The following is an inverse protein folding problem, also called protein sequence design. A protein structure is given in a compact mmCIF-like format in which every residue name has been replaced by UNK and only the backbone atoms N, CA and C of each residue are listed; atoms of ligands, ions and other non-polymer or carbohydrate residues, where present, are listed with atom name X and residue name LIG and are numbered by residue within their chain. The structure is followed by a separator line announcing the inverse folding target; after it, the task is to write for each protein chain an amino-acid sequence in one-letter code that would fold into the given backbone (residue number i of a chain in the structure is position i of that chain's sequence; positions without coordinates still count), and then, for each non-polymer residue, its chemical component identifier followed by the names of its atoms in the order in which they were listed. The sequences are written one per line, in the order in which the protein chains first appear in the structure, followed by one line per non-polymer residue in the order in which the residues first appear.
data_IF_197095782044
#
_entry.id   IF_197095782044
#
_cell.length_a   1.000
_cell.length_b   1.000
_cell.length_c   1.000
_cell.angle_alpha   90.00
_cell.angle_beta   90.00
_cell.angle_gamma   90.00
#
_symmetry.space_group_name_H-M   'P 1'
#
loop_
_entity.id
_entity.type
_entity.pdbx_description
1 polymer ?
#
# COMPACT_ATOMS: atom_id res chain seq x y z
N UNK A 1 18.87 -8.55 16.77
CA UNK A 1 17.66 -8.19 17.07
C UNK A 1 17.24 -7.99 16.40
N UNK A 2 17.05 -8.35 16.63
CA UNK A 2 16.20 -8.36 16.14
C UNK A 2 15.25 -7.87 15.78
N UNK A 3 14.48 -8.59 15.38
CA UNK A 3 13.39 -7.85 14.69
C UNK A 3 13.08 -7.26 15.77
N UNK A 4 12.55 -5.77 15.13
CA UNK A 4 11.91 -4.61 16.09
C UNK A 4 10.97 -4.39 15.47
N UNK A 5 9.51 -4.72 16.32
CA UNK A 5 8.17 -4.58 16.17
C UNK A 5 7.95 -3.21 16.30
N UNK A 6 7.58 -2.91 15.23
CA UNK A 6 7.46 -0.90 15.34
C UNK A 6 6.02 -0.93 15.61
N UNK A 7 6.03 -0.08 16.99
CA UNK A 7 4.98 0.81 17.30
C UNK A 7 4.20 1.47 16.54
N UNK A 8 2.73 0.40 16.66
CA UNK A 8 1.56 1.16 16.00
C UNK A 8 1.38 2.78 15.49
N UNK A 9 1.75 3.57 16.65
CA UNK A 9 2.11 5.05 16.18
C UNK A 9 2.60 5.22 15.37
N UNK A 10 3.82 4.38 15.04
CA UNK A 10 4.71 4.67 13.94
C UNK A 10 4.60 4.58 12.87
N UNK A 11 4.02 3.30 12.73
CA UNK A 11 3.61 2.91 11.35
C UNK A 11 2.20 3.82 10.98
N UNK A 12 1.55 4.54 12.38
CA UNK A 12 0.19 5.21 11.53
C UNK A 12 0.88 6.59 11.26
N UNK A 13 1.92 7.05 11.80
CA UNK A 13 2.62 8.06 11.51
C UNK A 13 2.94 8.44 10.39
N UNK A 14 3.89 7.09 9.81
CA UNK A 14 4.27 7.32 8.45
C UNK A 14 3.23 7.24 7.26
N UNK A 15 1.94 6.87 7.62
CA UNK A 15 1.07 6.38 6.58
C UNK A 15 1.16 7.79 5.46
N UNK A 16 1.10 8.93 5.72
CA UNK A 16 1.19 10.39 4.83
C UNK A 16 2.45 10.52 3.99
N UNK A 17 3.84 10.12 4.72
CA UNK A 17 5.25 9.87 4.02
C UNK A 17 5.12 8.86 2.99
N UNK A 18 4.25 7.76 3.11
CA UNK A 18 4.12 6.58 2.41
C UNK A 18 3.27 6.84 0.90
N UNK A 19 2.32 7.69 1.03
CA UNK A 19 1.64 7.92 0.19
C UNK A 19 2.09 7.66 -1.00
N UNK A 20 2.69 8.79 -1.25
CA UNK A 20 3.20 9.21 -2.47
C UNK A 20 4.00 8.40 -2.92
N UNK A 21 5.26 7.66 -2.32
CA UNK A 21 6.00 6.33 -2.58
C UNK A 21 5.24 4.88 -3.57
N UNK A 22 3.55 4.81 -2.42
CA UNK A 22 2.72 4.09 -2.76
C UNK A 22 1.74 4.01 -4.00
N UNK A 23 2.11 5.41 -4.12
CA UNK A 23 0.91 5.90 -5.29
C UNK A 23 2.20 5.82 -6.57
N UNK A 24 3.26 6.30 -6.67
CA UNK A 24 4.46 5.84 -7.49
C UNK A 24 4.36 4.82 -8.08
N UNK A 25 4.52 3.73 -7.13
CA UNK A 25 4.61 2.41 -7.96
C UNK A 25 3.72 1.71 -8.54
N UNK A 26 2.49 2.51 -8.00
CA UNK A 26 0.66 2.14 -8.85
C UNK A 26 0.45 3.07 -9.62
N UNK A 27 1.74 3.84 -10.34
CA UNK A 27 1.56 4.49 -11.92
C UNK A 27 1.70 3.67 -12.42
N UNK A 28 2.45 3.01 -12.31
CA UNK A 28 3.10 1.60 -13.70
C UNK A 28 1.66 0.61 -13.36
N UNK A 29 0.48 0.73 -13.03
CA UNK A 29 -0.52 -0.49 -13.15
C UNK A 29 -0.81 -0.53 -11.57
N UNK A 30 -1.95 -1.91 -11.46
CA UNK A 30 -2.26 -2.33 -10.25
C UNK A 30 -0.72 -3.50 -9.70
N UNK A 31 -1.13 -3.49 -8.57
CA UNK A 31 0.13 -3.91 -7.70
C UNK A 31 -0.38 -4.69 -6.73
N UNK A 32 -0.30 -6.17 -6.24
CA UNK A 32 -0.23 -6.77 -4.53
C UNK A 32 0.66 -5.93 -3.49
N UNK A 33 -0.12 -5.98 -2.28
CA UNK A 33 0.36 -5.93 -1.30
C UNK A 33 1.77 -6.61 -1.54
N UNK A 34 2.61 -7.62 -1.65
CA UNK A 34 3.65 -8.07 -1.72
C UNK A 34 4.74 -7.61 -3.17
N UNK A 35 4.19 -7.25 -3.73
CA UNK A 35 4.83 -6.51 -4.91
C UNK A 35 5.16 -5.19 -4.44
N UNK A 36 3.86 -4.33 -3.84
CA UNK A 36 4.52 -2.54 -3.12
C UNK A 36 5.27 -3.24 -2.08
N UNK A 37 5.31 -4.41 -1.35
CA UNK A 37 6.29 -4.07 -0.60
C UNK A 37 7.73 -4.32 -0.76
N UNK A 38 7.53 -5.07 -1.83
CA UNK A 38 8.73 -5.52 -2.41
C UNK A 38 9.55 -4.19 -2.82
N UNK A 39 9.02 -3.65 -3.93
CA UNK A 39 9.08 -2.37 -4.78
C UNK A 39 9.62 -1.11 -3.60
N UNK A 40 9.62 -1.12 -2.42
CA UNK A 40 9.39 -0.52 -1.52
C UNK A 40 10.43 -0.40 -0.55
N UNK A 41 10.85 -1.97 -0.19
CA UNK A 41 11.66 -2.42 0.53
C UNK A 41 11.07 -2.30 1.93
N UNK A 42 9.89 -2.25 2.26
CA UNK A 42 9.13 -2.33 3.35
C UNK A 42 8.61 -3.55 3.74
N UNK A 43 8.15 -3.74 5.14
CA UNK A 43 7.77 -5.12 5.38
C UNK A 43 5.97 -5.04 4.90
N UNK A 44 5.35 -6.16 4.97
CA UNK A 44 4.27 -6.42 3.86
C UNK A 44 2.90 -6.02 5.31
N UNK A 45 3.37 -6.21 6.46
CA UNK A 45 2.18 -5.76 7.57
C UNK A 45 1.93 -4.26 7.79
N UNK A 46 3.15 -3.56 7.16
CA UNK A 46 3.22 -2.28 7.00
C UNK A 46 2.77 -1.82 6.16
N UNK A 47 3.22 -2.26 5.16
CA UNK A 47 1.92 -1.63 3.81
C UNK A 47 0.71 -1.97 3.47
N UNK A 48 -0.13 -2.81 4.14
CA UNK A 48 -1.33 -3.04 4.27
C UNK A 48 -1.92 -2.44 5.07
N UNK A 49 -1.22 -1.81 5.95
CA UNK A 49 -1.73 -0.63 6.64
C UNK A 49 -1.63 0.53 6.37
N UNK A 50 -0.95 1.05 5.57
CA UNK A 50 -0.59 2.30 4.58
C UNK A 50 -1.75 1.77 3.53
N UNK A 51 -1.62 1.15 2.97
CA UNK A 51 -2.78 1.14 1.76
C UNK A 51 -4.02 0.87 1.95
N UNK A 52 -4.44 0.41 3.45
CA UNK A 52 -5.94 0.38 3.29
C UNK A 52 -6.37 1.57 3.76
N UNK A 53 -4.92 2.38 4.43
CA UNK A 53 -5.51 3.96 4.71
C UNK A 53 -5.74 4.56 3.36
N UNK A 54 -5.00 4.45 2.59
CA UNK A 54 -4.79 5.08 1.12
C UNK A 54 -6.28 4.76 0.60
N UNK A 55 -7.26 3.57 1.11
CA UNK A 55 -8.15 2.96 0.14
C UNK A 55 -9.70 4.06 0.82
N UNK A 56 -9.12 3.60 2.36
CA UNK A 56 -10.02 4.78 3.23
C UNK A 56 -10.42 5.93 2.68
N UNK A 57 -9.24 6.50 2.27
CA UNK A 57 -9.64 7.97 1.94
C UNK A 57 -9.37 8.07 0.56
N UNK A 58 -9.82 7.43 -0.20
CA UNK A 58 -10.15 7.32 -1.66
C UNK A 58 -9.36 7.17 -2.44
N UNK A 59 -7.51 7.22 -2.18
CA UNK A 59 -6.51 7.39 -2.82
C UNK A 59 -6.46 5.90 -3.75
N UNK A 60 -6.85 4.94 -3.27
CA UNK A 60 -6.42 3.68 -3.82
C UNK A 60 -7.52 2.83 -4.26
N UNK A 61 -7.89 2.27 -5.18
CA UNK A 61 -9.06 1.28 -4.96
C UNK A 61 -8.54 -0.17 -4.98
N UNK A 62 -9.75 -1.05 -5.07
CA UNK A 62 -9.08 -2.51 -5.32
C UNK A 62 -9.86 -3.03 -6.03
N UNK A 63 -8.91 -3.36 -6.94
CA UNK A 63 -9.38 -4.70 -7.82
C UNK A 63 -9.97 -6.41 -7.39
N UNK A 64 -11.05 -6.48 -7.69
CA UNK A 64 -11.10 -7.62 -6.60
C UNK A 64 -10.91 -9.06 -7.34
N UNK A 65 -10.53 -9.08 -8.09
CA UNK A 65 -9.71 -10.08 -8.92
C UNK A 65 -8.28 -10.42 -8.14
N UNK A 66 -8.40 -12.07 -7.90
CA UNK A 66 -7.34 -12.56 -6.96
C UNK A 66 -6.52 -12.94 -8.13
N UNK A 67 -4.82 -12.87 -7.50
CA UNK A 67 -3.77 -13.79 -8.40
C UNK A 67 -3.68 -14.64 -8.09
N UNK A 68 -2.90 -15.49 -9.06
CA UNK A 68 -2.51 -16.92 -8.49
C UNK A 68 -2.05 -17.17 -6.91
N UNK A 69 -1.70 -16.08 -6.53
CA UNK A 69 -1.65 -16.63 -4.74
C UNK A 69 -2.81 -15.82 -3.80
N UNK A 70 -3.65 -15.31 -4.55
CA UNK A 70 -5.17 -15.08 -3.47
C UNK A 70 -4.71 -14.08 -3.39
N UNK A 71 -4.18 -12.78 -4.03
CA UNK A 71 -4.03 -11.39 -3.68
C UNK A 71 -4.77 -10.49 -4.24
N UNK A 72 -5.67 -9.58 -3.49
CA UNK A 72 -6.58 -8.42 -4.87
C UNK A 72 -5.35 -7.46 -4.89
N UNK A 73 -5.26 -7.06 -6.02
CA UNK A 73 -4.21 -5.86 -6.64
C UNK A 73 -5.44 -5.07 -6.05
N UNK A 74 -4.51 -3.70 -6.61
CA UNK A 74 -4.35 -2.14 -5.66
C UNK A 74 -4.45 -1.57 -6.88
N UNK A 75 -5.04 -0.30 -7.32
CA UNK A 75 -4.74 1.08 -8.41
C UNK A 75 -4.92 1.95 -7.82
N UNK A 76 -4.30 3.05 -7.99
CA UNK A 76 -4.23 4.48 -7.40
C UNK A 76 -5.53 4.71 -8.21
N UNK A 77 -5.86 6.00 -7.97
CA UNK A 77 -6.97 6.65 -8.29
C UNK A 77 -7.33 8.62 -8.76
N UNK A 78 -7.32 7.99 -9.78
CA UNK A 78 -6.67 9.87 -10.48
C UNK A 78 -7.93 10.82 -9.43
N UNK A 79 -6.95 11.49 -9.12
CA UNK A 79 -7.30 12.44 -7.63
C UNK A 79 -8.08 13.72 -8.37
N UNK A 80 -7.98 14.00 -9.88
CA UNK A 80 -8.54 15.19 -10.82
C UNK A 80 -10.12 14.97 -11.00
N UNK A 81 -10.31 13.83 -11.02
CA UNK A 81 -11.97 13.25 -11.11
C UNK A 81 -12.48 13.47 -9.80
N UNK A 82 -11.78 14.00 -8.37
CA UNK A 82 -13.28 13.39 -7.13
C UNK A 82 -13.33 15.12 -6.82
#
# INVERSE_FOLDING_TARGET
MSTVIRDTREVIRDEQSMRAPILKVLEAGPHTIPEIARALGKPAHEVVFWVMGLRKYGWVSEIKEVDDDGYFRYQAVPREQL
#
